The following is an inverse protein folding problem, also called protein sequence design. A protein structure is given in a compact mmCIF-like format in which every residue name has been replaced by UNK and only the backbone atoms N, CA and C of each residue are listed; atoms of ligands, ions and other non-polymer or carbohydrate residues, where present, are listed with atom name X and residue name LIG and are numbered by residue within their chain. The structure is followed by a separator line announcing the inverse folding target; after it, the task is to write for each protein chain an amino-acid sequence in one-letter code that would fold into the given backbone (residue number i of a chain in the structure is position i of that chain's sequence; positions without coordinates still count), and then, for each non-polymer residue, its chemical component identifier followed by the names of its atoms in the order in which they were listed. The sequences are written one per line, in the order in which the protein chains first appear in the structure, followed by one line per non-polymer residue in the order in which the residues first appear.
data_IF_589807671972
#
_entry.id   IF_589807671972
#
_cell.length_a   1.000
_cell.length_b   1.000
_cell.length_c   1.000
_cell.angle_alpha   90.00
_cell.angle_beta   90.00
_cell.angle_gamma   90.00
#
_symmetry.space_group_name_H-M   'P 1'
#
loop_
_entity.id
_entity.type
_entity.pdbx_description
1 polymer ?
#
# COMPACT_ATOMS: atom_id res chain seq x y z
N UNK A 1 15.77 -46.09 -1.75
CA UNK A 1 16.23 -44.65 -1.64
C UNK A 1 15.08 -44.02 -1.00
N UNK A 2 15.18 -43.39 0.25
CA UNK A 2 14.06 -42.51 0.38
C UNK A 2 14.10 -41.37 -0.16
N UNK A 3 12.95 -41.10 -1.04
CA UNK A 3 12.67 -39.33 -1.44
C UNK A 3 12.58 -38.29 -0.12
N UNK A 4 13.89 -38.00 -0.44
CA UNK A 4 13.41 -36.89 0.91
C UNK A 4 12.27 -35.90 0.29
N UNK A 5 11.53 -35.98 1.52
CA UNK A 5 10.27 -35.01 1.21
C UNK A 5 10.58 -33.55 1.04
N UNK A 6 10.74 -32.88 0.07
CA UNK A 6 10.74 -31.38 -0.51
C UNK A 6 9.77 -30.86 0.78
N UNK A 7 10.13 -30.16 2.01
CA UNK A 7 9.10 -29.40 2.32
C UNK A 7 8.46 -28.38 1.46
N UNK A 8 7.37 -28.55 1.21
CA UNK A 8 6.37 -28.10 0.37
C UNK A 8 6.40 -26.58 0.83
N UNK A 9 6.61 -25.79 0.26
CA UNK A 9 6.10 -24.18 0.92
C UNK A 9 5.52 -24.21 0.44
N UNK A 10 4.30 -23.00 1.11
CA UNK A 10 3.35 -22.77 0.98
C UNK A 10 2.96 -21.45 -0.01
N UNK A 11 2.60 -21.27 -1.06
CA UNK A 11 2.86 -19.97 -2.24
C UNK A 11 2.22 -19.16 -1.60
N UNK A 12 1.11 -19.00 -0.76
CA UNK A 12 0.37 -17.65 -0.58
C UNK A 12 1.25 -16.92 0.40
N UNK A 13 1.53 -15.62 0.12
CA UNK A 13 2.27 -14.71 0.90
C UNK A 13 1.12 -13.66 1.65
N UNK A 14 1.22 -13.28 2.67
CA UNK A 14 0.05 -12.76 3.17
C UNK A 14 0.62 -11.38 4.38
N UNK A 15 1.72 -11.77 4.59
CA UNK A 15 2.71 -10.63 5.77
C UNK A 15 3.09 -9.63 5.27
N UNK A 16 3.36 -9.87 3.85
CA UNK A 16 4.79 -8.84 3.72
C UNK A 16 4.47 -8.76 1.63
N UNK A 17 5.17 -7.71 1.08
CA UNK A 17 4.88 -7.35 -0.29
C UNK A 17 5.46 -8.50 -1.04
N UNK A 18 4.23 -8.98 -2.23
CA UNK A 18 4.50 -10.46 -3.30
C UNK A 18 5.68 -9.31 -3.96
N UNK A 19 6.38 -10.86 -4.13
CA UNK A 19 7.12 -10.33 -5.29
C UNK A 19 6.80 -10.14 -6.99
N UNK A 20 7.62 -9.59 -7.58
CA UNK A 20 7.51 -8.48 -8.61
C UNK A 20 6.51 -10.06 -9.31
N UNK A 21 6.78 -10.84 -9.28
CA UNK A 21 6.85 -12.03 -10.69
C UNK A 21 5.32 -12.45 -9.69
N UNK A 22 4.93 -12.24 -9.02
CA UNK A 22 3.48 -13.23 -8.03
C UNK A 22 2.69 -12.24 -7.60
N UNK A 23 2.25 -10.93 -8.81
CA UNK A 23 1.72 -10.00 -8.58
C UNK A 23 0.19 -10.13 -9.29
N UNK A 24 -0.61 -10.35 -8.75
CA UNK A 24 -2.01 -10.41 -9.35
C UNK A 24 -2.99 -9.77 -9.78
N UNK A 25 -2.85 -9.71 -11.15
CA UNK A 25 -3.83 -8.46 -11.98
C UNK A 25 -3.18 -7.08 -11.97
N UNK A 26 -3.49 -6.24 -11.70
CA UNK A 26 -2.57 -4.62 -11.98
C UNK A 26 -2.24 -4.07 -13.74
N UNK A 27 -2.50 -5.26 -14.86
CA UNK A 27 -1.63 -5.28 -15.79
C UNK A 27 -2.12 -3.73 -16.01
N UNK A 28 -3.50 -2.94 -16.20
CA UNK A 28 -3.84 -1.72 -15.98
C UNK A 28 -3.06 -0.28 -15.65
N UNK A 29 -3.11 -0.72 -14.35
CA UNK A 29 -2.38 0.26 -13.41
C UNK A 29 -0.59 0.51 -13.52
N UNK A 30 -0.18 -1.33 -14.06
CA UNK A 30 1.42 -1.11 -14.91
C UNK A 30 1.53 -0.12 -15.83
N UNK A 31 0.58 -0.44 -16.74
CA UNK A 31 0.55 0.00 -18.34
C UNK A 31 0.24 1.94 -18.10
N UNK A 32 -0.58 2.12 -17.27
CA UNK A 32 -0.59 3.89 -16.79
C UNK A 32 1.07 4.11 -16.45
N UNK A 33 1.49 3.23 -15.41
CA UNK A 33 2.38 4.01 -14.58
C UNK A 33 4.45 3.85 -15.75
N UNK A 34 3.71 2.85 -16.64
CA UNK A 34 4.87 2.70 -17.69
C UNK A 34 4.63 3.73 -18.95
N UNK A 35 3.62 4.08 -19.23
CA UNK A 35 3.08 4.94 -20.40
C UNK A 35 3.65 6.74 -19.17
N UNK A 36 3.66 6.68 -18.16
CA UNK A 36 3.65 8.02 -17.35
C UNK A 36 5.13 8.14 -16.84
N UNK A 37 5.59 6.89 -17.06
CA UNK A 37 7.34 6.85 -16.67
C UNK A 37 8.03 7.82 -18.06
N UNK A 38 7.77 7.17 -19.27
CA UNK A 38 8.23 7.46 -20.26
C UNK A 38 8.01 8.51 -20.58
N UNK A 39 6.20 9.28 -20.52
CA UNK A 39 6.33 10.36 -20.67
C UNK A 39 6.76 11.85 -19.49
N UNK A 40 7.23 11.54 -18.66
CA UNK A 40 7.55 12.00 -17.29
C UNK A 40 6.28 12.59 -16.80
N UNK A 41 5.13 11.78 -16.13
CA UNK A 41 4.26 12.45 -15.64
C UNK A 41 4.31 12.40 -14.53
N UNK A 42 4.49 12.43 -13.53
CA UNK A 42 4.06 12.15 -11.61
C UNK A 42 2.88 11.59 -11.86
N UNK A 43 3.08 10.76 -10.78
CA UNK A 43 2.33 10.20 -10.46
C UNK A 43 2.15 10.11 -8.57
N UNK A 44 0.81 10.48 -8.29
CA UNK A 44 -0.10 10.00 -7.04
C UNK A 44 -0.43 8.84 -7.08
N UNK A 45 -0.46 7.87 -6.22
CA UNK A 45 -0.73 6.46 -6.12
C UNK A 45 -1.41 6.25 -4.63
N UNK A 46 -2.78 6.45 -4.88
CA UNK A 46 -3.47 6.31 -3.58
C UNK A 46 -4.50 5.10 -3.46
N UNK A 47 -4.44 4.63 -2.24
CA UNK A 47 -5.29 3.17 -1.84
C UNK A 47 -5.10 3.00 0.00
N UNK A 48 -6.48 1.87 -0.43
CA UNK A 48 -6.39 2.21 1.51
C UNK A 48 -4.81 0.95 2.00
N UNK A 49 -4.55 0.91 3.27
CA UNK A 49 -3.63 -0.44 3.23
C UNK A 49 -4.38 -1.43 2.83
N UNK A 50 -3.19 -2.38 2.61
CA UNK A 50 -3.13 -3.86 2.34
C UNK A 50 -4.13 -4.14 0.79
N UNK A 51 -3.62 -3.08 -0.10
CA UNK A 51 -4.25 -3.12 -1.55
C UNK A 51 -3.14 -3.14 -2.06
N UNK A 52 -1.99 -3.54 -1.90
CA UNK A 52 -0.99 -4.31 -2.51
C UNK A 52 -0.11 -2.45 -3.50
N UNK A 53 -0.46 -1.86 -2.69
CA UNK A 53 0.57 -0.55 -3.53
C UNK A 53 1.94 -0.91 -3.34
N UNK A 54 2.83 -1.45 -2.36
CA UNK A 54 3.80 -1.65 -2.39
C UNK A 54 4.60 -2.95 -2.99
N UNK A 55 3.78 -3.77 -3.64
CA UNK A 55 3.82 -4.61 -4.64
C UNK A 55 4.06 -4.17 -6.07
N UNK A 56 3.18 -3.65 -6.61
CA UNK A 56 2.99 -2.73 -7.45
C UNK A 56 3.88 -2.30 -7.78
N UNK A 57 4.46 -1.17 -6.82
CA UNK A 57 5.83 -0.41 -6.98
C UNK A 57 7.06 -1.18 -7.17
N UNK A 58 7.37 -2.51 -6.62
CA UNK A 58 8.55 -3.05 -6.67
C UNK A 58 8.22 -3.79 -7.86
N UNK A 59 7.09 -3.74 -8.68
CA UNK A 59 6.89 -4.45 -10.17
C UNK A 59 7.25 -3.53 -10.80
N UNK A 60 6.72 -2.55 -10.71
CA UNK A 60 7.12 -0.93 -11.58
C UNK A 60 8.49 -0.45 -11.33
N UNK A 61 9.24 -0.58 -10.28
CA UNK A 61 10.52 -0.73 -10.50
C UNK A 61 11.95 -1.82 -11.07
N UNK A 62 11.06 -2.39 -11.52
CA UNK A 62 11.57 -3.74 -11.80
C UNK A 62 11.36 -4.00 -13.64
N UNK A 63 10.26 -3.36 -13.89
CA UNK A 63 9.72 -3.28 -15.19
C UNK A 63 10.47 -1.99 -16.08
N UNK A 64 10.81 -0.60 -15.25
CA UNK A 64 11.68 0.48 -15.23
C UNK A 64 12.49 0.12 -15.45
N UNK A 65 13.38 -0.67 -15.04
CA UNK A 65 14.90 -1.05 -14.85
C UNK A 65 15.44 -1.68 -16.26
N UNK A 66 14.12 -2.87 -16.45
CA UNK A 66 13.98 -3.91 -17.28
C UNK A 66 14.24 -2.72 -18.71
N UNK A 67 13.44 -1.95 -18.86
CA UNK A 67 13.37 -0.78 -20.16
C UNK A 67 14.19 0.34 -20.28
N UNK A 68 15.56 0.03 -19.21
CA UNK A 68 16.85 1.11 -19.30
C UNK A 68 16.44 2.03 -18.73
N UNK A 69 15.30 2.55 -17.77
CA UNK A 69 15.09 3.19 -16.71
C UNK A 69 15.59 3.30 -15.43
N UNK A 70 17.09 3.98 -14.63
CA UNK A 70 17.27 4.31 -13.32
C UNK A 70 15.72 4.09 -12.29
N UNK A 71 15.89 3.20 -11.69
CA UNK A 71 14.73 3.63 -11.11
C UNK A 71 14.96 2.76 -9.12
N UNK A 72 14.68 3.67 -8.18
CA UNK A 72 14.55 3.58 -6.93
C UNK A 72 13.18 3.16 -6.46
N UNK A 73 13.14 2.89 -4.82
CA UNK A 73 12.27 2.76 -4.27
C UNK A 73 12.75 2.83 -2.94
N UNK A 74 12.18 4.03 -2.61
CA UNK A 74 12.05 4.93 -1.01
C UNK A 74 10.96 4.23 -0.07
N UNK A 75 11.13 3.44 0.86
CA UNK A 75 10.41 3.53 1.87
C UNK A 75 10.27 4.60 3.64
N UNK A 76 9.47 4.93 3.21
CA UNK A 76 8.99 6.33 4.46
C UNK A 76 8.48 5.79 5.17
N UNK A 77 8.28 4.67 5.93
CA UNK A 77 7.37 3.79 7.08
C UNK A 77 7.83 3.74 8.18
N UNK A 78 8.10 4.87 9.06
CA UNK A 78 8.48 5.37 10.64
C UNK A 78 9.49 6.07 10.64
N UNK A 79 9.35 6.90 9.18
CA UNK A 79 10.04 8.27 9.38
C UNK A 79 9.72 9.02 9.86
N UNK A 80 10.51 10.11 10.54
CA UNK A 80 9.98 10.80 11.30
C UNK A 80 10.90 12.55 11.53
N UNK A 81 12.05 12.74 11.18
CA UNK A 81 12.95 13.22 11.07
C UNK A 81 13.19 13.39 9.35
N UNK A 82 13.84 14.77 8.93
CA UNK A 82 14.46 15.04 7.44
C UNK A 82 15.66 14.45 7.70
N UNK A 83 16.66 13.94 8.25
CA UNK A 83 18.13 13.17 8.56
C UNK A 83 17.32 11.29 8.28
N UNK A 84 16.58 11.41 9.17
CA UNK A 84 15.98 9.99 8.32
C UNK A 84 15.48 9.48 6.75
N UNK A 85 14.32 10.86 6.39
CA UNK A 85 14.27 10.59 5.71
C UNK A 85 15.70 10.67 4.29
N UNK A 86 16.64 11.59 4.76
CA UNK A 86 17.55 11.47 3.59
C UNK A 86 18.27 9.69 3.85
N UNK A 87 18.75 9.21 4.95
CA UNK A 87 19.26 7.90 5.02
C UNK A 87 18.53 7.11 4.13
N UNK A 88 17.16 6.87 4.01
CA UNK A 88 16.41 6.14 3.01
C UNK A 88 16.35 6.74 2.15
N UNK A 89 16.59 7.63 1.63
CA UNK A 89 16.66 7.89 0.08
C UNK A 89 18.30 6.94 -0.18
N UNK A 90 19.35 7.34 0.63
CA UNK A 90 20.83 6.90 0.43
C UNK A 90 20.62 5.62 0.32
N UNK A 91 20.14 5.00 1.28
CA UNK A 91 19.54 3.08 1.47
C UNK A 91 19.49 2.60 0.04
N UNK A 92 18.39 3.29 -0.66
CA UNK A 92 17.11 3.16 -1.83
C UNK A 92 18.85 3.17 -3.10
N UNK A 93 19.71 4.17 -3.06
CA UNK A 93 20.66 4.16 -4.09
C UNK A 93 21.55 3.31 -3.54
N UNK A 94 22.13 2.94 -2.64
CA UNK A 94 22.87 1.59 -1.90
C UNK A 94 22.38 0.38 -2.77
N UNK A 95 20.94 0.03 -2.83
CA UNK A 95 20.46 -1.16 -2.92
C UNK A 95 20.49 -1.34 -4.84
N UNK A 96 20.92 -0.25 -5.40
CA UNK A 96 21.10 -0.01 -6.94
C UNK A 96 21.65 -1.64 -7.52
N UNK A 97 21.47 -1.88 -8.28
CA UNK A 97 21.86 -3.15 -9.10
C UNK A 97 22.74 -2.74 -9.65
N UNK A 98 24.00 -3.20 -10.43
CA UNK A 98 25.18 -2.75 -11.17
C UNK A 98 24.46 -2.81 -12.11
N UNK A 99 24.97 -1.43 -12.44
CA UNK A 99 25.35 -0.75 -13.85
C UNK A 99 25.80 1.02 -13.89
N UNK A 100 25.47 1.60 -14.67
CA UNK A 100 26.05 3.08 -15.07
C UNK A 100 25.32 3.75 -14.09
N UNK A 101 24.03 3.66 -13.37
CA UNK A 101 23.31 4.31 -12.24
C UNK A 101 24.37 4.19 -11.16
N UNK A 102 24.70 2.99 -10.90
CA UNK A 102 24.99 2.36 -9.51
C UNK A 102 26.70 2.83 -9.35
N UNK A 103 27.20 2.81 -10.59
CA UNK A 103 28.64 3.08 -11.02
C UNK A 103 28.96 4.68 -10.49
N UNK A 104 28.23 5.62 -11.25
CA UNK A 104 27.79 7.19 -10.82
C UNK A 104 28.07 7.46 -9.28
N UNK A 105 26.83 6.79 -9.10
CA UNK A 105 26.31 7.23 -7.61
C UNK A 105 28.08 6.33 -6.56
N UNK A 106 28.56 5.45 -7.10
CA UNK A 106 30.17 4.84 -6.40
C UNK A 106 30.80 6.04 -6.55
N UNK A 107 30.44 6.62 -7.61
CA UNK A 107 31.49 8.07 -8.03
C UNK A 107 31.51 9.34 -7.31
N UNK A 108 30.27 9.12 -7.43
CA UNK A 108 29.50 10.43 -6.37
C UNK A 108 30.18 10.38 -4.58
N UNK A 109 29.67 9.17 -4.14
CA UNK A 109 30.50 8.90 -2.49
C UNK A 109 31.95 9.20 -2.50
N UNK A 110 32.94 8.71 -3.41
CA UNK A 110 34.24 8.79 -3.71
C UNK A 110 34.83 10.10 -3.67
N UNK A 111 34.31 10.89 -4.27
CA UNK A 111 34.66 12.33 -4.99
C UNK A 111 34.51 13.35 -3.65
N UNK A 112 33.86 13.07 -2.86
CA UNK A 112 33.53 14.08 -1.50
C UNK A 112 32.71 15.23 -1.47
N UNK A 113 31.97 14.94 -2.55
CA UNK A 113 30.86 15.86 -2.94
C UNK A 113 29.90 15.68 -1.66
N UNK A 114 30.11 16.61 -0.31
CA UNK A 114 29.34 16.34 0.31
C UNK A 114 28.00 15.98 0.48
N UNK A 115 27.65 14.49 0.82
CA UNK A 115 26.34 14.22 1.16
C UNK A 115 26.72 14.24 2.76
N UNK A 116 26.46 14.72 3.16
CA UNK A 116 26.64 15.38 4.53
C UNK A 116 26.62 14.49 5.71
N UNK A 117 27.11 13.01 5.11
CA UNK A 117 27.44 11.79 6.59
C UNK A 117 28.80 11.38 6.66
N UNK A 118 29.44 12.12 6.90
CA UNK A 118 31.03 11.38 7.46
C UNK A 118 30.40 10.09 8.47
N UNK A 119 30.44 8.70 7.97
CA UNK A 119 30.05 8.08 8.79
C UNK A 119 31.26 7.66 9.36
N UNK A 120 31.77 7.58 10.71
CA UNK A 120 33.04 6.97 10.95
C UNK A 120 32.86 5.38 11.49
N UNK A 121 33.52 4.55 10.47
CA UNK A 121 33.72 3.42 10.92
C UNK A 121 32.86 2.60 11.89
N UNK A 122 31.94 1.58 11.04
CA UNK A 122 31.43 1.04 11.39
C UNK A 122 30.14 0.95 12.57
N UNK A 123 29.10 0.51 11.99
CA UNK A 123 27.70 0.05 13.12
C UNK A 123 26.93 1.11 13.89
N UNK A 124 26.93 2.58 13.41
CA UNK A 124 26.21 3.32 14.15
C UNK A 124 25.29 3.59 13.80
N UNK A 125 23.94 3.76 13.46
CA UNK A 125 23.03 4.58 13.24
C UNK A 125 23.68 6.13 13.76
N UNK A 126 23.70 6.82 12.99
CA UNK A 126 24.19 8.45 13.00
C UNK A 126 22.55 9.11 13.34
N UNK A 127 22.51 9.31 14.57
CA UNK A 127 21.11 10.50 15.04
C UNK A 127 21.50 11.70 14.51
N UNK A 128 21.34 11.53 13.14
CA UNK A 128 21.32 12.96 12.14
C UNK A 128 20.05 13.65 13.42
N UNK A 129 20.76 15.00 14.13
CA UNK A 129 19.44 15.45 14.83
C UNK A 129 18.83 16.32 13.92
N UNK A 130 17.52 16.29 14.50
CA UNK A 130 15.99 17.06 14.26
C UNK A 130 16.60 18.86 14.11
N UNK A 131 16.52 19.25 13.10
CA UNK A 131 17.09 20.59 12.43
C UNK A 131 17.93 20.90 11.52
N UNK A 132 18.15 21.86 11.23
CA UNK A 132 18.70 22.60 9.86
C UNK A 132 19.57 21.74 9.18
N UNK A 133 20.81 20.90 9.89
CA UNK A 133 21.79 19.84 9.49
C UNK A 133 20.90 18.78 8.75
N UNK A 134 19.56 18.35 9.33
CA UNK A 134 18.77 17.18 8.66
C UNK A 134 18.34 17.54 7.25
N UNK A 135 17.99 18.54 7.51
CA UNK A 135 17.11 19.65 6.15
C UNK A 135 18.17 19.28 4.85
N UNK A 136 19.45 20.14 5.77
CA UNK A 136 20.50 20.15 4.34
C UNK A 136 21.13 18.63 3.45
N UNK A 137 21.32 17.77 4.73
CA UNK A 137 21.04 16.56 4.23
C UNK A 137 20.30 15.93 3.62
N UNK A 138 18.82 16.28 3.79
CA UNK A 138 17.64 15.78 3.09
C UNK A 138 17.65 16.44 1.36
N UNK A 139 18.44 17.82 1.64
CA UNK A 139 18.09 18.55 -0.09
C UNK A 139 19.24 17.87 -1.18
N UNK A 140 20.29 17.77 -0.14
CA UNK A 140 21.48 17.04 -1.02
C UNK A 140 20.99 15.38 -2.13
N UNK A 141 20.22 14.97 -0.94
CA UNK A 141 20.13 13.42 -1.00
C UNK A 141 18.89 13.62 -2.19
N UNK A 142 17.57 14.29 -2.23
CA UNK A 142 17.14 15.05 -3.00
C UNK A 142 17.14 15.21 -4.38
N UNK A 143 18.37 15.97 -4.64
CA UNK A 143 19.22 16.27 -5.83
C UNK A 143 19.97 15.06 -6.30
N UNK A 144 20.10 13.89 -5.65
CA UNK A 144 20.67 12.74 -6.14
C UNK A 144 19.90 12.22 -7.92
N UNK A 145 18.93 11.77 -7.87
CA UNK A 145 18.25 11.67 -8.97
C UNK A 145 18.60 12.43 -10.57
N UNK A 146 18.78 13.57 -10.38
CA UNK A 146 18.87 14.50 -11.13
C UNK A 146 20.68 14.49 -11.15
N UNK A 147 21.43 14.66 -10.38
CA UNK A 147 22.51 14.30 -10.37
C UNK A 147 23.04 13.15 -10.98
N UNK A 148 22.33 12.26 -11.36
CA UNK A 148 22.87 10.73 -11.66
C UNK A 148 22.21 11.04 -13.24
N UNK A 149 21.14 11.36 -13.35
CA UNK A 149 20.66 11.65 -15.04
C UNK A 149 21.46 12.25 -15.92
N UNK A 150 22.19 13.47 -15.07
CA UNK A 150 23.44 14.38 -16.17
C UNK A 150 24.25 13.88 -16.23
N UNK A 151 24.61 12.97 -15.19
CA UNK A 151 26.06 11.87 -15.33
C UNK A 151 25.97 10.98 -16.20
N UNK A 152 24.78 10.36 -16.28
CA UNK A 152 24.27 9.19 -17.29
C UNK A 152 24.06 9.33 -18.31
N UNK A 153 22.86 10.18 -18.56
CA UNK A 153 22.03 10.51 -19.76
C UNK A 153 20.40 9.47 -19.32
N UNK A 154 20.80 8.72 -18.44
CA UNK A 154 19.91 7.63 -18.08
C UNK A 154 18.48 8.50 -17.43
N UNK A 155 17.41 8.34 -17.77
CA UNK A 155 16.13 9.05 -16.90
C UNK A 155 16.11 7.91 -15.54
N UNK A 156 15.67 8.83 -14.57
CA UNK A 156 15.42 8.04 -13.16
C UNK A 156 13.81 8.24 -12.74
N UNK A 157 13.68 7.08 -12.60
CA UNK A 157 12.22 7.12 -11.70
C UNK A 157 12.33 6.90 -10.31
N UNK A 158 11.84 7.84 -9.49
CA UNK A 158 11.59 7.33 -8.26
C UNK A 158 10.53 6.98 -7.32
N UNK A 159 9.70 6.59 -6.69
CA UNK A 159 8.89 5.74 -6.03
C UNK A 159 9.16 6.23 -4.23
N UNK A 160 8.30 7.15 -3.93
CA UNK A 160 8.14 7.14 -2.22
C UNK A 160 7.40 6.70 -2.12
N UNK A 161 7.30 5.30 -1.46
CA UNK A 161 6.01 4.93 -0.45
C UNK A 161 5.91 5.47 0.75
N UNK A 162 4.61 5.61 1.39
CA UNK A 162 4.46 6.33 2.60
C UNK A 162 4.13 7.63 2.56
N UNK A 163 4.37 8.46 1.08
CA UNK A 163 4.92 9.84 1.09
C UNK A 163 3.72 10.85 1.70
N UNK A 164 3.15 10.30 2.22
CA UNK A 164 2.28 11.22 3.23
C UNK A 164 2.73 11.31 4.41
N UNK A 165 3.94 10.81 5.35
CA UNK A 165 4.43 10.98 6.08
C UNK A 165 5.33 12.62 6.00
N UNK A 166 5.36 13.28 4.92
CA UNK A 166 5.70 14.59 4.79
C UNK A 166 4.99 15.39 5.30
N UNK A 167 3.98 15.25 5.28
CA UNK A 167 2.54 16.10 6.15
C UNK A 167 3.04 16.46 7.62
N UNK A 168 3.47 14.91 7.81
CA UNK A 168 3.85 15.24 9.75
C UNK A 168 4.97 15.66 9.98
N UNK A 169 5.98 15.68 9.03
CA UNK A 169 7.14 16.69 9.28
C UNK A 169 7.37 17.81 8.86
N UNK A 170 6.00 18.56 8.15
CA UNK A 170 6.41 19.60 7.77
C UNK A 170 7.14 19.95 6.34
N UNK A 171 7.51 18.87 5.64
CA UNK A 171 8.55 18.29 4.56
C UNK A 171 8.16 18.98 3.28
N UNK A 172 6.77 19.27 2.65
CA UNK A 172 6.47 18.92 1.66
C UNK A 172 6.67 20.35 0.88
N UNK A 173 7.02 21.53 1.19
CA UNK A 173 7.72 22.72 0.67
C UNK A 173 8.95 22.18 0.45
N UNK A 174 9.89 22.14 1.18
CA UNK A 174 11.27 21.46 1.30
C UNK A 174 11.63 20.68 -0.33
N UNK A 175 10.91 19.65 0.02
CA UNK A 175 11.19 18.41 -1.19
C UNK A 175 10.59 19.23 -2.40
N UNK A 176 9.49 19.98 -2.33
CA UNK A 176 8.87 20.58 -3.73
C UNK A 176 9.96 21.37 -4.06
N UNK A 177 10.33 22.41 -3.61
CA UNK A 177 11.15 23.02 -3.75
C UNK A 177 12.17 22.70 -4.29
N UNK A 178 13.08 21.32 -4.49
CA UNK A 178 14.19 20.70 -5.52
C UNK A 178 13.33 19.85 -6.57
N UNK A 179 12.49 19.34 -6.16
CA UNK A 179 12.31 18.17 -7.01
C UNK A 179 11.60 19.08 -8.20
N UNK A 180 11.14 20.29 -8.14
CA UNK A 180 10.56 20.82 -9.27
C UNK A 180 11.49 21.67 -10.25
N UNK A 181 12.71 21.38 -9.87
CA UNK A 181 14.04 21.39 -10.79
C UNK A 181 14.77 20.60 -11.56
N UNK A 182 14.09 19.38 -11.73
CA UNK A 182 14.90 18.11 -12.09
C UNK A 182 14.48 18.13 -13.50
N UNK A 183 12.99 18.49 -14.12
CA UNK A 183 13.19 18.71 -15.29
C UNK A 183 12.01 17.63 -15.82
N UNK A 184 12.92 16.88 -17.05
CA UNK A 184 12.58 15.70 -17.83
C UNK A 184 13.45 14.74 -17.81
N UNK A 185 14.33 14.87 -16.73
CA UNK A 185 15.19 13.96 -16.15
C UNK A 185 14.49 12.59 -14.99
N UNK A 186 13.82 13.49 -14.19
CA UNK A 186 13.49 12.39 -13.04
C UNK A 186 11.97 12.37 -13.14
N UNK A 187 11.33 11.29 -13.03
CA UNK A 187 10.08 10.94 -12.56
C UNK A 187 9.45 10.61 -11.53
N UNK A 188 8.28 11.04 -10.91
CA UNK A 188 8.28 10.69 -9.74
C UNK A 188 7.04 9.62 -8.97
N UNK A 189 6.67 8.80 -8.61
CA UNK A 189 5.29 8.27 -8.03
C UNK A 189 5.52 8.25 -6.34
N UNK A 190 4.35 9.18 -6.01
CA UNK A 190 4.04 9.15 -4.62
C UNK A 190 2.82 8.05 -3.98
N UNK A 191 3.92 7.29 -3.22
CA UNK A 191 1.98 6.35 -3.15
C UNK A 191 2.17 6.48 -1.45
N UNK A 192 0.91 6.30 -0.74
CA UNK A 192 0.60 6.81 0.02
C UNK A 192 -1.08 5.52 0.54
N UNK A 193 -1.05 5.45 1.92
CA UNK A 193 -1.78 4.32 2.71
C UNK A 193 -2.91 5.63 3.62
N UNK A 194 -2.94 6.81 3.57
CA UNK A 194 -4.17 7.29 3.90
C UNK A 194 -4.33 8.39 2.86
N UNK A 195 -5.67 8.02 2.16
CA UNK A 195 -6.11 8.77 1.01
C UNK A 195 -6.70 9.95 1.23
N UNK A 196 -7.09 10.35 2.39
CA UNK A 196 -7.37 11.66 3.17
C UNK A 196 -5.80 12.80 3.19
N UNK A 197 -5.25 12.74 4.01
CA UNK A 197 -3.58 13.05 3.94
C UNK A 197 -2.82 13.01 2.17
N UNK A 198 -3.41 12.07 1.54
CA UNK A 198 -2.55 12.27 -0.20
C UNK A 198 -3.72 13.14 -0.75
N UNK A 199 -4.85 13.28 -0.57
CA UNK A 199 -5.66 14.21 -1.09
C UNK A 199 -5.54 15.75 -0.81
N UNK A 200 -5.01 16.12 0.47
CA UNK A 200 -4.47 17.16 1.43
C UNK A 200 -3.21 17.47 0.53
N UNK A 201 -2.27 16.86 0.51
CA UNK A 201 -1.03 16.89 -0.54
C UNK A 201 -1.26 17.71 -1.83
N UNK A 202 -2.05 16.96 -2.58
CA UNK A 202 -2.09 17.07 -4.27
C UNK A 202 -3.27 17.43 -4.62
N UNK A 203 -4.08 17.60 -3.65
CA UNK A 203 -5.49 18.82 -4.32
C UNK A 203 -6.06 19.81 -3.30
N UNK A 204 -5.42 19.97 -2.74
CA UNK A 204 -5.29 21.44 -1.89
C UNK A 204 -4.73 22.06 -2.32
N UNK A 205 -4.97 23.45 -2.88
CA UNK A 205 -4.71 24.19 -3.15
C UNK A 205 -3.80 25.42 -2.72
N UNK A 206 -3.57 25.76 -1.30
CA UNK A 206 -2.77 25.98 -0.60
C UNK A 206 -1.34 25.49 -0.15
N UNK A 207 -1.48 23.37 -0.90
CA UNK A 207 0.05 22.91 -0.47
C UNK A 207 0.74 23.07 -1.65
N UNK A 208 2.27 23.60 -1.36
CA UNK A 208 2.95 22.98 -2.59
C UNK A 208 2.82 21.67 -3.78
N UNK A 209 2.68 20.62 -3.30
CA UNK A 209 2.22 19.84 -4.61
C UNK A 209 0.79 19.87 -4.82
N UNK A 210 0.05 20.91 -4.98
CA UNK A 210 -1.07 20.56 -5.57
C UNK A 210 -0.97 20.83 -7.13
N UNK A 211 -1.53 19.74 -7.98
CA UNK A 211 -1.61 19.91 -9.09
C UNK A 211 -0.14 19.14 -9.62
N UNK A 212 0.79 18.38 -8.76
CA UNK A 212 1.85 18.08 -9.51
C UNK A 212 1.52 16.68 -9.26
N UNK A 213 0.77 15.80 -9.38
CA UNK A 213 0.77 14.43 -9.98
C UNK A 213 -0.33 14.16 -10.43
N UNK A 214 -0.60 13.13 -11.67
CA UNK A 214 -2.14 12.43 -11.51
C UNK A 214 -2.22 11.74 -10.67
N UNK A 215 -3.75 11.44 -11.01
CA UNK A 215 -4.01 10.20 -9.94
C UNK A 215 -4.13 9.07 -10.03
N UNK A 216 -3.75 8.08 -9.58
CA UNK A 216 -3.75 6.63 -10.02
C UNK A 216 -4.20 5.97 -8.59
N UNK A 217 -5.35 5.23 -8.44
CA UNK A 217 -6.52 4.64 -7.47
C UNK A 217 -6.10 3.15 -7.54
N UNK A 218 -5.85 2.32 -6.52
CA UNK A 218 -5.81 0.65 -6.51
C UNK A 218 -7.02 0.52 -5.98
N UNK A 219 -8.21 -0.29 -6.88
CA UNK A 219 -9.76 -0.47 -6.25
C UNK A 219 -9.11 -2.23 -5.71
N UNK A 220 -9.77 -2.79 -5.53
CA UNK A 220 -10.15 -4.55 -5.20
C UNK A 220 -9.96 -5.02 -6.34
N UNK A 221 -9.45 -6.02 -5.83
CA UNK A 221 -8.95 -7.44 -7.36
C UNK A 221 -10.04 -7.90 -7.72
N UNK A 222 -10.07 -7.92 -8.91
CA UNK A 222 -11.30 -8.57 -9.88
C UNK A 222 -11.64 -10.06 -9.39
N UNK A 223 -12.99 -10.33 -9.30
CA UNK A 223 -13.08 -11.94 -8.86
C UNK A 223 -12.46 -13.21 -9.35
N UNK A 224 -12.40 -12.75 -11.10
CA UNK A 224 -11.88 -13.96 -11.62
C UNK A 224 -9.91 -14.22 -11.22
N UNK A 225 -9.48 -11.96 -11.45
CA UNK A 225 -8.31 -12.98 -11.44
C UNK A 225 -7.58 -13.20 -10.29
N UNK A 226 -8.55 -13.30 -9.25
CA UNK A 226 -8.25 -13.97 -7.82
C UNK A 226 -8.41 -15.03 -7.71
N UNK A 227 -9.85 -15.17 -8.67
CA UNK A 227 -10.12 -16.89 -8.40
C UNK A 227 -8.87 -17.72 -9.28
N UNK A 228 -8.73 -17.36 -10.46
CA UNK A 228 -7.19 -18.08 -11.28
C UNK A 228 -6.20 -18.06 -10.97
N UNK A 229 -5.58 -16.83 -9.99
CA UNK A 229 -4.46 -16.87 -9.16
C UNK A 229 -4.62 -18.16 -8.26
N UNK A 230 -5.10 -18.22 -7.44
CA UNK A 230 -5.61 -19.11 -6.26
C UNK A 230 -5.90 -20.70 -6.93
N UNK A 231 -6.54 -20.68 -7.84
CA UNK A 231 -6.55 -22.19 -8.33
C UNK A 231 -4.91 -22.69 -8.95
N UNK A 232 -4.46 -21.88 -9.89
CA UNK A 232 -2.95 -21.84 -10.13
C UNK A 232 -2.29 -22.65 -9.08
N UNK A 233 -2.08 -21.71 -7.81
CA UNK A 233 -1.00 -22.13 -6.89
C UNK A 233 -1.67 -23.34 -6.38
N UNK A 234 -3.00 -23.59 -5.97
CA UNK A 234 -3.39 -24.67 -5.54
C UNK A 234 -2.97 -25.82 -6.44
N UNK A 235 -2.96 -26.00 -7.99
CA UNK A 235 -2.57 -27.01 -8.96
C UNK A 235 -1.17 -27.35 -8.77
N UNK A 236 -0.63 -26.14 -9.14
CA UNK A 236 0.85 -25.92 -8.89
C UNK A 236 1.40 -26.66 -7.56
N UNK A 237 0.79 -26.94 -6.55
CA UNK A 237 1.25 -27.85 -5.20
C UNK A 237 0.24 -29.37 -4.99
N UNK A 238 -0.37 -29.34 -6.46
CA UNK A 238 -1.26 -30.67 -6.20
C UNK A 238 -2.32 -30.78 -5.14
N UNK A 239 -3.01 -29.51 -5.08
CA UNK A 239 -3.94 -29.49 -4.19
C UNK A 239 -5.08 -28.68 -5.26
N UNK A 240 -6.74 -28.72 -4.81
CA UNK A 240 -7.89 -28.29 -5.81
C UNK A 240 -8.33 -27.57 -4.42
N UNK A 241 -8.76 -25.91 -5.10
CA UNK A 241 -9.07 -24.91 -4.19
C UNK A 241 -10.86 -25.65 -3.85
N UNK A 242 -11.41 -25.81 -4.81
CA UNK A 242 -12.54 -26.75 -4.50
C UNK A 242 -13.79 -25.63 -4.49
N UNK A 243 -14.61 -26.32 -3.15
CA UNK A 243 -16.17 -25.52 -3.15
C UNK A 243 -15.59 -24.20 -2.25
N UNK A 244 -14.34 -24.71 -1.47
CA UNK A 244 -14.12 -22.92 -0.34
C UNK A 244 -13.53 -22.49 -1.10
N UNK A 245 -13.31 -22.16 -2.62
CA UNK A 245 -12.81 -20.93 -3.49
C UNK A 245 -14.26 -20.04 -3.28
N UNK A 246 -15.24 -20.54 -3.57
CA UNK A 246 -16.71 -19.77 -3.85
C UNK A 246 -16.44 -18.78 -2.45
N UNK A 247 -16.81 -19.35 -1.31
CA UNK A 247 -16.78 -18.99 0.14
C UNK A 247 -15.54 -18.41 0.78
N UNK A 248 -14.36 -18.44 -0.12
CA UNK A 248 -13.63 -17.57 0.33
C UNK A 248 -13.37 -16.35 -1.09
N UNK A 249 -13.88 -16.06 -1.81
CA UNK A 249 -13.84 -15.21 -2.73
C UNK A 249 -15.03 -14.23 -2.48
N UNK A 250 -16.05 -14.51 -1.90
CA UNK A 250 -17.20 -14.19 -1.10
C UNK A 250 -16.87 -13.49 0.36
N UNK A 251 -16.11 -14.12 0.59
CA UNK A 251 -15.60 -13.35 2.04
C UNK A 251 -14.76 -11.88 1.67
N UNK A 252 -13.50 -12.61 1.42
CA UNK A 252 -12.56 -11.01 1.08
C UNK A 252 -13.06 -10.16 -0.13
N UNK A 253 -14.26 -10.66 -1.55
CA UNK A 253 -14.76 -9.97 -1.99
C UNK A 253 -13.47 -8.60 -2.91
N UNK A 254 -12.21 -9.20 -3.17
CA UNK A 254 -11.63 -8.98 -3.65
C UNK A 254 -10.48 -8.14 -2.77
N UNK A 255 -10.60 -8.42 -1.58
CA UNK A 255 -9.21 -7.39 -0.93
C UNK A 255 -7.98 -8.30 -0.82
N UNK A 256 -7.18 -7.76 -1.53
CA UNK A 256 -5.75 -8.33 -1.72
C UNK A 256 -5.29 -9.22 -0.82
N UNK A 257 -5.10 -8.35 0.41
CA UNK A 257 -3.87 -9.10 1.45
C UNK A 257 -5.34 -9.78 1.84
N UNK A 258 -6.87 -9.85 2.51
CA UNK A 258 -7.71 -10.86 3.05
C UNK A 258 -7.71 -12.73 2.41
N UNK A 259 -7.50 -11.79 0.96
CA UNK A 259 -7.42 -13.11 -0.19
C UNK A 259 -6.05 -14.21 0.13
N UNK A 260 -5.12 -13.33 0.31
CA UNK A 260 -3.45 -14.08 0.36
C UNK A 260 -3.73 -14.82 1.86
N UNK A 261 -4.38 -14.01 2.96
CA UNK A 261 -4.71 -14.89 4.06
C UNK A 261 -5.69 -16.31 4.11
N UNK A 262 -6.69 -15.63 3.77
CA UNK A 262 -7.67 -16.85 3.59
C UNK A 262 -7.33 -18.08 2.41
N UNK A 263 -6.08 -17.76 1.23
CA UNK A 263 -5.66 -18.62 0.71
C UNK A 263 -4.90 -19.53 1.29
N UNK A 264 -3.96 -19.05 1.72
CA UNK A 264 -2.76 -19.15 2.90
C UNK A 264 -3.31 -20.36 3.70
N UNK A 265 -4.12 -20.05 4.64
CA UNK A 265 -5.04 -21.01 5.51
C UNK A 265 -5.34 -22.09 5.05
N UNK A 266 -6.73 -21.69 3.83
CA UNK A 266 -7.19 -22.97 3.16
C UNK A 266 -6.25 -23.73 2.77
N UNK A 267 -4.89 -23.75 2.19
CA UNK A 267 -3.83 -24.34 1.53
C UNK A 267 -3.31 -25.43 2.58
N UNK A 268 -3.16 -24.56 3.81
CA UNK A 268 -3.09 -25.70 5.30
C UNK A 268 -3.57 -26.29 5.83
N UNK A 269 -4.66 -25.99 5.10
CA UNK A 269 -5.95 -27.46 5.89
C UNK A 269 -6.70 -27.99 4.41
N UNK A 270 -5.54 -28.00 3.48
CA UNK A 270 -5.63 -28.90 2.56
C UNK A 270 -4.70 -30.05 2.27
N UNK A 271 -4.57 -31.32 2.21
CA UNK A 271 -3.53 -31.89 1.66
C UNK A 271 -3.60 -32.14 0.36
N UNK A 272 -2.30 -32.86 0.16
CA UNK A 272 -2.15 -33.17 -1.29
C UNK A 272 -2.29 -33.78 -1.86
N UNK A 273 -3.24 -33.89 -3.29
CA UNK A 273 -4.09 -34.50 -3.67
C UNK A 273 -5.30 -34.82 -3.40
N UNK A 274 -6.28 -33.38 -2.26
CA UNK A 274 -7.08 -33.27 -1.68
C UNK A 274 -8.25 -32.04 -1.90
N UNK A 275 -8.79 -31.80 -2.59
CA UNK A 275 -9.91 -31.11 -2.90
C UNK A 275 -10.27 -30.35 -1.33
N UNK A 276 -10.09 -28.48 -1.65
CA UNK A 276 -11.03 -28.11 -0.30
C UNK A 276 -12.02 -28.15 -0.21
N UNK A 277 -12.62 -28.53 0.62
CA UNK A 277 -14.13 -28.39 1.11
C UNK A 277 -14.65 -27.85 2.76
N UNK A 278 -15.27 -28.51 2.75
CA UNK A 278 -16.25 -27.86 4.20
C UNK A 278 -15.11 -27.70 5.46
N UNK A 279 -14.84 -28.53 5.65
CA UNK A 279 -13.66 -29.02 7.23
C UNK A 279 -12.65 -28.03 6.47
N UNK A 280 -12.01 -28.04 5.46
CA UNK A 280 -10.74 -27.05 5.41
C UNK A 280 -11.11 -25.88 5.35
N UNK A 281 -12.44 -25.57 4.90
CA UNK A 281 -12.92 -23.82 5.14
C UNK A 281 -13.03 -23.39 6.21
N UNK A 282 -13.87 -24.15 7.49
CA UNK A 282 -14.09 -24.11 8.73
C UNK A 282 -12.85 -23.88 9.43
N UNK A 283 -11.86 -24.80 9.25
CA UNK A 283 -10.08 -24.75 9.71
C UNK A 283 -9.44 -23.83 9.27
N UNK A 284 -9.72 -22.89 8.52
CA UNK A 284 -8.47 -22.23 7.94
C UNK A 284 -9.79 -20.49 8.56
N UNK A 285 -11.22 -20.83 8.56
CA UNK A 285 -11.77 -19.53 8.74
C UNK A 285 -11.92 -18.87 10.74
N UNK A 286 -11.55 -20.50 11.17
CA UNK A 286 -10.98 -20.45 12.60
C UNK A 286 -9.66 -20.06 12.42
N UNK A 287 -8.73 -20.48 12.24
CA UNK A 287 -7.34 -19.90 12.29
C UNK A 287 -6.83 -18.59 12.05
N UNK A 288 -8.02 -18.10 10.97
CA UNK A 288 -7.86 -16.56 10.41
C UNK A 288 -8.45 -15.33 11.84
N UNK A 289 -9.15 -15.82 12.77
CA UNK A 289 -9.05 -15.00 13.64
C UNK A 289 -8.15 -14.96 14.91
N UNK A 290 -7.23 -15.81 14.81
CA UNK A 290 -5.86 -15.69 15.42
C UNK A 290 -5.71 -14.67 14.72
N UNK A 291 -5.39 -14.17 13.87
CA UNK A 291 -4.53 -13.45 13.14
C UNK A 291 -4.85 -12.07 13.33
N UNK A 292 -6.74 -12.03 13.01
CA UNK A 292 -7.12 -10.47 12.89
C UNK A 292 -7.89 -9.96 14.29
N UNK A 293 -7.84 -11.17 15.19
CA UNK A 293 -8.96 -10.26 16.14
C UNK A 293 -8.42 -8.94 17.08
N UNK A 294 -7.29 -8.64 17.18
CA UNK A 294 -6.24 -7.37 17.72
C UNK A 294 -6.25 -6.74 16.95
N UNK A 295 -6.38 -6.48 15.39
CA UNK A 295 -6.37 -5.71 15.08
C UNK A 295 -7.87 -4.98 14.77
N UNK A 296 -8.72 -6.12 14.85
CA UNK A 296 -10.34 -5.90 14.92
C UNK A 296 -10.83 -5.02 15.72
N UNK A 297 -10.16 -5.63 17.22
CA UNK A 297 -10.91 -5.39 18.31
C UNK A 297 -10.34 -3.61 18.92
N UNK A 298 -8.41 -3.48 18.24
CA UNK A 298 -8.17 -2.39 18.02
C UNK A 298 -8.73 -1.17 17.53
N UNK A 299 -9.28 -1.59 16.12
CA UNK A 299 -9.73 -0.38 15.09
C UNK A 299 -11.24 -0.24 15.87
N UNK A 300 -11.78 -1.12 16.16
CA UNK A 300 -13.28 -0.79 16.65
C UNK A 300 -13.14 0.03 18.30
N UNK A 301 -12.27 -0.22 19.24
CA UNK A 301 -12.11 0.15 20.02
C UNK A 301 -11.49 1.97 20.10
N UNK A 302 -10.77 2.42 18.81
CA UNK A 302 -10.30 3.57 18.33
C UNK A 302 -11.48 4.91 17.77
N UNK A 303 -12.56 4.19 17.55
CA UNK A 303 -13.80 4.63 17.21
C UNK A 303 -14.85 5.70 18.64
N UNK A 304 -14.95 6.85 18.12
CA UNK A 304 -15.76 7.48 18.73
C UNK A 304 -17.10 6.93 18.42
N UNK A 305 -18.28 7.04 19.75
CA UNK A 305 -19.63 6.52 19.26
C UNK A 305 -20.39 6.85 17.84
N UNK A 306 -20.01 7.42 17.81
CA UNK A 306 -20.68 8.55 16.02
C UNK A 306 -19.81 7.90 15.30
N UNK A 307 -18.83 7.60 14.90
CA UNK A 307 -17.73 6.63 14.02
C UNK A 307 -18.36 5.36 14.17
N UNK A 308 -18.51 4.57 15.25
CA UNK A 308 -18.80 3.18 15.45
C UNK A 308 -20.26 3.49 15.04
N UNK A 309 -21.22 3.62 15.44
CA UNK A 309 -22.41 4.47 14.58
C UNK A 309 -22.80 4.00 13.08
N UNK A 310 -21.59 4.94 12.33
CA UNK A 310 -21.52 5.18 11.05
C UNK A 310 -21.04 3.70 10.36
N UNK A 311 -19.99 3.15 11.00
CA UNK A 311 -19.48 1.44 10.46
C UNK A 311 -20.72 0.51 10.56
N UNK A 312 -21.48 0.76 11.72
CA UNK A 312 -22.69 -0.47 12.30
C UNK A 312 -23.47 -0.20 11.03
N UNK A 313 -23.73 0.74 10.24
CA UNK A 313 -25.01 1.23 9.26
C UNK A 313 -24.10 1.03 7.77
N UNK A 314 -22.75 1.63 7.75
CA UNK A 314 -22.49 1.08 6.58
C UNK A 314 -22.21 -0.22 6.49
N UNK A 315 -21.62 -1.15 7.40
CA UNK A 315 -21.49 -2.61 7.01
C UNK A 315 -23.46 -3.22 7.01
N UNK A 316 -24.41 -2.38 7.53
CA UNK A 316 -25.20 -3.29 7.48
C UNK A 316 -26.34 -2.65 5.68
N UNK A 317 -25.37 -1.96 5.36
CA UNK A 317 -25.66 -1.53 3.86
C UNK A 317 -26.29 -0.08 4.11
N UNK A 318 -26.55 0.07 4.59
CA UNK A 318 -27.04 1.45 4.50
C UNK A 318 -26.45 2.96 4.19
N UNK A 319 -27.02 3.45 3.04
CA UNK A 319 -26.64 4.67 2.30
C UNK A 319 -26.64 5.95 2.91
N UNK A 320 -27.67 6.13 3.63
CA UNK A 320 -28.43 7.73 3.72
C UNK A 320 -28.32 7.89 5.18
N UNK A 321 -26.88 7.82 5.56
CA UNK A 321 -26.65 8.10 7.23
C UNK A 321 -27.36 8.93 7.96
N UNK A 322 -28.20 9.76 7.36
CA UNK A 322 -29.46 11.22 7.86
C UNK A 322 -30.43 10.26 8.24
N UNK A 323 -30.65 9.62 7.05
CA UNK A 323 -32.24 9.44 7.05
C UNK A 323 -33.02 8.52 8.02
N UNK A 324 -34.06 8.04 7.87
CA UNK A 324 -34.73 7.76 8.92
C UNK A 324 -34.08 6.26 9.62
N UNK A 325 -33.44 5.19 9.06
CA UNK A 325 -32.99 4.27 9.24
C UNK A 325 -31.41 4.59 9.82
N UNK A 326 -30.59 5.73 9.80
CA UNK A 326 -29.61 5.75 10.29
C UNK A 326 -29.88 6.37 11.84
N UNK A 327 -31.13 6.99 11.43
CA UNK A 327 -31.02 7.91 12.66
C UNK A 327 -31.50 6.39 14.10
N UNK A 328 -32.54 5.88 13.54
CA UNK A 328 -33.98 5.39 14.21
C UNK A 328 -32.83 3.71 14.24
N UNK A 329 -32.07 3.09 13.87
CA UNK A 329 -31.54 1.77 13.83
C UNK A 329 -30.13 1.84 14.47
N UNK A 330 -29.45 2.90 14.29
CA UNK A 330 -27.98 3.10 14.17
C UNK A 330 -27.53 4.29 15.59
N UNK A 331 -28.69 5.16 15.93
CA UNK A 331 -28.82 6.06 16.60
C UNK A 331 -27.67 6.88 15.95
N UNK A 332 -27.55 7.18 14.69
CA UNK A 332 -26.54 8.14 14.44
C UNK A 332 -26.96 10.05 14.19
N UNK A 333 -26.74 10.93 15.14
CA UNK A 333 -27.32 12.38 15.33
C UNK A 333 -27.44 12.73 14.12
N UNK A 334 -28.73 14.15 14.23
CA UNK A 334 -29.41 14.85 12.89
C UNK A 334 -27.98 15.61 13.08
N UNK A 335 -28.17 15.97 11.56
CA UNK A 335 -27.20 16.77 11.31
C UNK A 335 -26.48 16.61 10.57
N UNK A 336 -25.02 16.88 10.54
CA UNK A 336 -23.66 16.91 9.65
C UNK A 336 -22.98 16.13 10.22
N UNK A 337 -22.89 15.83 12.14
CA UNK A 337 -22.28 15.07 12.49
C UNK A 337 -21.83 13.71 11.90
N UNK A 338 -23.10 12.79 11.20
CA UNK A 338 -22.85 11.53 10.44
C UNK A 338 -21.43 11.93 9.54
N UNK A 339 -22.13 12.52 8.68
CA UNK A 339 -21.54 12.79 7.29
C UNK A 339 -19.79 13.76 7.56
N UNK A 340 -19.39 13.85 9.14
CA UNK A 340 -18.43 14.49 9.15
C UNK A 340 -17.47 13.44 9.56
N UNK A 341 -18.07 12.39 10.47
CA UNK A 341 -17.45 11.16 11.05
C UNK A 341 -17.35 9.96 9.59
N UNK A 342 -18.42 10.34 8.94
CA UNK A 342 -17.58 9.34 7.62
C UNK A 342 -16.80 9.80 6.79
N UNK A 343 -16.65 11.23 6.75
CA UNK A 343 -15.27 11.63 6.13
C UNK A 343 -13.90 11.59 6.77
N UNK A 344 -14.14 11.51 8.28
CA UNK A 344 -12.69 11.10 8.25
C UNK A 344 -12.65 9.43 8.42
N UNK A 345 -13.28 8.71 8.54
CA UNK A 345 -13.13 7.34 8.49
C UNK A 345 -12.67 7.29 7.13
N UNK A 346 -13.02 7.86 6.25
CA UNK A 346 -12.66 7.70 4.57
C UNK A 346 -11.50 8.03 4.79
N UNK A 347 -11.26 9.42 5.27
CA UNK A 347 -9.19 10.07 5.39
C UNK A 347 -8.61 9.00 5.80
N UNK A 348 -9.59 8.05 7.28
CA UNK A 348 -8.28 7.08 8.00
C UNK A 348 -8.30 6.04 6.87
N UNK A 349 -9.08 5.95 6.42
CA UNK A 349 -8.84 4.06 4.98
C UNK A 349 -9.45 3.25 6.07
N UNK A 350 -10.95 3.83 6.64
CA UNK A 350 -11.56 2.39 6.74
C UNK A 350 -13.06 2.49 6.44
N UNK A 351 -13.05 3.66 5.50
CA UNK A 351 -13.89 3.43 4.36
C UNK A 351 -13.23 3.92 3.44
N UNK A 352 -14.57 3.62 2.40
CA UNK A 352 -13.92 4.08 0.65
C UNK A 352 -15.46 4.73 0.37
N UNK A 353 -15.27 5.21 -0.27
CA UNK A 353 -16.40 6.33 -0.83
C UNK A 353 -16.13 5.93 -2.57
N UNK A 354 -16.83 5.37 -3.26
CA UNK A 354 -17.24 5.01 -5.05
C UNK A 354 -18.35 5.55 -5.32
N UNK A 355 -17.95 6.18 -6.67
CA UNK A 355 -19.23 7.00 -7.27
C UNK A 355 -19.20 8.15 -6.81
N UNK A 356 -19.23 9.56 -7.69
CA UNK A 356 -19.48 10.57 -7.63
C UNK A 356 -20.82 11.23 -7.29
N UNK A 357 -21.00 12.71 -6.55
CA UNK A 357 -22.23 13.44 -6.08
C UNK A 357 -23.22 12.04 -5.20
N UNK A 358 -23.89 12.28 -5.68
CA UNK A 358 -25.77 11.84 -4.75
C UNK A 358 -25.58 10.22 -5.06
N UNK A 359 -25.08 9.37 -5.50
CA UNK A 359 -24.89 8.54 -6.03
C UNK A 359 -23.56 7.83 -5.49
N UNK A 360 -22.84 8.37 -4.47
CA UNK A 360 -21.24 8.18 -4.20
C UNK A 360 -22.03 6.81 -2.79
N UNK A 361 -21.50 5.91 -2.81
CA UNK A 361 -21.90 4.61 -2.00
C UNK A 361 -20.65 4.23 -1.17
N UNK A 362 -20.63 4.60 0.30
CA UNK A 362 -19.76 3.97 1.41
C UNK A 362 -19.71 2.41 1.61
N UNK A 363 -18.21 2.00 1.46
CA UNK A 363 -18.17 0.58 2.19
C UNK A 363 -16.96 0.81 3.22
N UNK A 364 -17.19 -0.59 3.58
CA UNK A 364 -15.59 -0.58 4.67
C UNK A 364 -14.88 -1.23 3.45
N UNK A 365 -13.09 -0.76 4.17
CA UNK A 365 -12.18 -0.95 3.01
C UNK A 365 -11.87 -2.39 3.14
N UNK A 366 -11.93 -3.03 4.50
CA UNK A 366 -11.40 -4.62 4.98
C UNK A 366 -13.51 -5.36 4.87
N UNK A 367 -13.50 -6.32 3.98
CA UNK A 367 -15.24 -6.83 4.22
C UNK A 367 -15.00 -7.84 4.93
N UNK A 368 -14.20 -8.65 5.65
CA UNK A 368 -14.09 -9.32 6.93
C UNK A 368 -14.67 -8.73 7.98
N UNK A 369 -13.49 -7.37 8.34
CA UNK A 369 -14.07 -6.41 9.53
C UNK A 369 -15.84 -5.79 9.12
N UNK A 370 -16.09 -5.64 8.06
CA UNK A 370 -17.35 -5.67 7.84
C UNK A 370 -18.73 -6.19 8.32
N UNK A 371 -17.90 -7.91 7.71
CA UNK A 371 -18.88 -9.22 8.06
C UNK A 371 -18.89 -9.33 9.93
N UNK A 372 -17.72 -9.27 10.38
CA UNK A 372 -17.12 -9.01 12.02
C UNK A 372 -18.54 -8.42 12.74
N UNK A 373 -18.25 -6.85 12.12
CA UNK A 373 -18.99 -5.87 12.55
C UNK A 373 -20.93 -6.67 13.12
N UNK A 374 -21.10 -6.81 11.50
CA UNK A 374 -22.86 -6.76 11.27
C UNK A 374 -22.90 -8.25 12.22
N UNK A 375 -21.79 -9.16 12.19
CA UNK A 375 -21.65 -10.51 13.16
C UNK A 375 -22.24 -9.94 14.77
N UNK A 376 -22.14 -8.79 15.60
CA UNK A 376 -22.30 -8.37 16.45
C UNK A 376 -21.20 -8.61 16.71
N UNK A 377 -20.18 -8.32 16.60
CA UNK A 377 -18.54 -8.55 17.04
C UNK A 377 -18.20 -9.67 17.51
N UNK A 378 -18.75 -10.73 16.88
CA UNK A 378 -18.36 -12.16 17.08
C UNK A 378 -18.13 -12.89 15.64
N UNK A 379 -16.94 -13.46 15.87
CA UNK A 379 -16.44 -14.10 14.78
C UNK A 379 -17.04 -15.54 14.36
N UNK A 380 -17.98 -15.35 13.56
CA UNK A 380 -19.16 -16.85 13.13
C UNK A 380 -19.31 -16.50 11.94
N UNK A 381 -19.30 -18.14 11.30
CA UNK A 381 -19.98 -17.96 10.15
C UNK A 381 -21.03 -17.63 10.22
N UNK A 382 -21.39 -16.29 8.93
CA UNK A 382 -22.92 -16.08 8.93
C UNK A 382 -23.44 -17.28 7.88
N UNK A 383 -24.56 -17.77 7.97
CA UNK A 383 -25.33 -18.69 7.19
C UNK A 383 -25.35 -17.79 6.26
#
# INVERSE_FOLDING_TARGET
MAREKRVETNPFIFDRPLPPEDLVDREDELAVLAERTRDVVNTRLSSPRDYGKTSLLQRTIADARAAGVGAVLVDLYGVRTAGQMAAQIERAYEALPTGPLRSAWNGLRRHGGSIGVQSPLGGASVAVGAGEAGERVLLDCLDLPYRLHERTGQRVLVAFDEFQVVLKMQLDALIRSVIQHHGRGVNYVFSGSHPGMMLSLFVDRKRPFYGQAAPLELGRLPRVALADYIVDRFEQTGRDAGKALGWLLDLVDGHPQRAMLFAHLLWRHTEPGAEAGEAAWLGAYEDAWGYLQGDFEASWDSLSVVEAGVIDAVAAGVQGLTGKAGREIFGLPPGSSAHEAAKRLVGQGMLVRSGSGRDAVLSLVDPVFARWVVAGRRWALLD
#
